data_IF_503153583837
#
_entry.id   IF_503153583837
#
_cell.length_a   1.000
_cell.length_b   1.000
_cell.length_c   1.000
_cell.angle_alpha   90.00
_cell.angle_beta   90.00
_cell.angle_gamma   90.00
#
_symmetry.space_group_name_H-M   'P 1'
#
loop_
_entity.id
_entity.type
_entity.pdbx_description
1 polymer ?
#
# COMPACT_ATOMS: atom_id res chain seq x y z
N UNK A 1 -34.51 28.96 -11.81
CA UNK A 1 -34.17 28.11 -12.78
C UNK A 1 -32.68 28.80 -11.37
N UNK A 2 -32.47 27.58 -10.47
CA UNK A 2 -31.46 27.21 -9.32
C UNK A 2 -30.99 26.01 -8.94
N UNK A 3 -30.84 25.25 -9.64
CA UNK A 3 -30.83 24.00 -9.48
C UNK A 3 -29.31 23.15 -9.78
N UNK A 4 -29.25 22.00 -9.13
CA UNK A 4 -28.10 21.41 -9.29
C UNK A 4 -26.67 21.57 -9.47
N UNK A 5 -26.00 21.58 -8.64
CA UNK A 5 -24.48 21.32 -8.34
C UNK A 5 -23.98 21.04 -6.74
N UNK A 6 -25.02 19.90 -6.62
CA UNK A 6 -24.78 18.85 -5.54
C UNK A 6 -23.91 17.72 -6.21
N UNK A 7 -22.68 18.39 -6.61
CA UNK A 7 -21.35 17.36 -7.04
C UNK A 7 -21.02 16.73 -5.44
N UNK A 8 -21.40 15.33 -5.34
CA UNK A 8 -20.61 14.51 -4.15
C UNK A 8 -19.20 14.71 -4.01
N UNK A 9 -18.59 15.54 -3.47
CA UNK A 9 -17.25 15.44 -2.97
C UNK A 9 -16.98 13.99 -2.53
N UNK A 10 -16.38 13.36 -2.70
CA UNK A 10 -15.60 11.99 -2.98
C UNK A 10 -15.05 12.33 -1.75
N UNK A 11 -15.28 11.76 -0.23
CA UNK A 11 -15.08 12.26 1.03
C UNK A 11 -13.49 11.37 0.67
N UNK A 12 -13.29 9.95 0.38
CA UNK A 12 -12.26 9.36 0.08
C UNK A 12 -10.99 10.25 -0.75
N UNK A 13 -11.16 11.00 -1.90
CA UNK A 13 -10.30 12.09 -2.57
C UNK A 13 -9.62 12.68 -1.63
N UNK A 14 -10.06 13.08 0.07
CA UNK A 14 -9.82 13.67 0.92
C UNK A 14 -8.83 13.57 1.86
N UNK A 15 -8.59 12.24 2.19
CA UNK A 15 -7.96 11.41 2.88
C UNK A 15 -6.50 11.69 2.81
N UNK A 16 -5.58 12.46 3.60
CA UNK A 16 -4.43 12.54 3.45
C UNK A 16 -3.34 11.19 3.74
N UNK A 17 -3.96 10.63 4.41
CA UNK A 17 -3.36 9.52 4.73
C UNK A 17 -4.07 7.99 4.89
N UNK A 18 -5.31 7.86 3.77
CA UNK A 18 -5.53 6.84 3.56
C UNK A 18 -4.84 6.18 2.04
N UNK A 19 -4.22 4.62 2.05
CA UNK A 19 -3.44 3.98 1.84
C UNK A 19 -3.92 3.39 0.36
N UNK A 20 -4.62 4.59 -0.16
CA UNK A 20 -5.08 4.59 -1.70
C UNK A 20 -4.67 5.92 -2.26
N UNK A 21 -4.22 5.83 -3.71
CA UNK A 21 -4.22 7.34 -4.10
C UNK A 21 -4.98 7.68 -5.52
N UNK A 22 -5.43 8.61 -5.68
CA UNK A 22 -5.75 9.03 -7.10
C UNK A 22 -4.78 9.07 -8.07
N UNK A 23 -5.38 9.17 -9.34
CA UNK A 23 -4.83 9.54 -10.59
C UNK A 23 -3.65 10.26 -10.70
N UNK A 24 -4.09 11.59 -10.58
CA UNK A 24 -3.29 12.86 -10.50
C UNK A 24 -1.89 12.67 -9.25
N UNK A 25 -2.37 12.20 -7.81
CA UNK A 25 -1.35 11.54 -6.97
C UNK A 25 -0.46 10.23 -7.13
N UNK A 26 -0.58 9.86 -8.38
CA UNK A 26 0.11 8.86 -8.58
C UNK A 26 0.72 9.04 -9.88
N UNK A 27 0.51 10.11 -10.79
CA UNK A 27 1.52 10.55 -11.54
C UNK A 27 2.70 11.45 -10.41
N UNK A 28 2.41 12.10 -9.80
CA UNK A 28 3.08 13.40 -8.70
C UNK A 28 3.84 11.94 -7.77
N UNK A 29 3.75 11.01 -7.10
CA UNK A 29 4.34 9.65 -6.68
C UNK A 29 5.48 9.26 -8.11
N UNK A 30 5.36 9.12 -8.87
CA UNK A 30 6.35 8.55 -9.75
C UNK A 30 7.61 9.18 -10.23
N UNK A 31 7.60 10.70 -10.13
CA UNK A 31 8.62 11.32 -10.00
C UNK A 31 9.17 11.19 -9.04
N UNK A 32 9.04 11.05 -7.44
CA UNK A 32 9.60 10.64 -6.35
C UNK A 32 10.04 9.25 -6.19
N UNK A 33 10.18 8.36 -7.03
CA UNK A 33 10.13 6.95 -6.74
C UNK A 33 11.94 6.68 -6.89
N UNK A 34 12.60 6.33 -6.57
CA UNK A 34 14.19 5.70 -6.72
C UNK A 34 13.94 5.14 -8.24
N UNK A 35 15.10 4.94 -8.56
CA UNK A 35 15.64 4.28 -9.75
C UNK A 35 16.11 3.17 -9.49
N UNK A 36 16.89 3.14 -8.45
CA UNK A 36 17.99 2.00 -8.99
C UNK A 36 17.76 1.42 -7.04
N UNK A 37 18.30 0.42 -6.76
CA UNK A 37 18.29 -0.33 -5.69
C UNK A 37 18.95 0.12 -4.68
N UNK A 38 20.08 0.43 -5.17
CA UNK A 38 21.04 1.31 -4.26
C UNK A 38 20.23 2.96 -3.70
N UNK A 39 19.08 3.43 -4.44
CA UNK A 39 18.18 4.74 -4.05
C UNK A 39 17.05 4.06 -3.13
N UNK A 40 16.60 3.58 -2.93
CA UNK A 40 15.53 2.26 -2.27
C UNK A 40 15.99 2.10 -0.69
N UNK A 41 15.54 3.59 -0.17
CA UNK A 41 15.88 4.00 1.22
C UNK A 41 14.54 2.49 2.40
N UNK A 42 15.55 1.71 3.16
CA UNK A 42 14.74 1.07 4.30
C UNK A 42 14.55 -0.52 3.61
N UNK A 43 14.00 -1.38 4.20
CA UNK A 43 13.65 -2.72 4.00
C UNK A 43 15.28 -3.25 3.29
N UNK A 44 16.35 -2.90 4.91
CA UNK A 44 17.53 -3.55 4.58
C UNK A 44 17.93 -5.52 4.10
N UNK A 45 17.02 -6.22 5.27
CA UNK A 45 16.58 -7.51 4.53
C UNK A 45 16.68 -7.85 3.28
N UNK A 46 15.54 -7.22 2.80
CA UNK A 46 14.74 -7.45 1.27
C UNK A 46 15.58 -6.84 0.32
N UNK A 47 16.46 -5.76 0.47
CA UNK A 47 17.13 -5.36 -0.47
C UNK A 47 18.72 -5.93 -0.28
N UNK A 48 19.39 -6.76 0.35
CA UNK A 48 20.17 -7.37 0.38
C UNK A 48 20.08 -8.89 -0.45
N UNK A 49 19.01 -9.21 0.00
CA UNK A 49 18.47 -10.70 -0.93
C UNK A 49 17.92 -10.34 -2.14
N UNK A 50 17.36 -9.32 -2.80
CA UNK A 50 16.87 -9.02 -3.77
C UNK A 50 18.27 -8.43 -5.00
N UNK A 51 18.84 -7.78 -4.17
CA UNK A 51 20.59 -7.44 -5.18
C UNK A 51 21.39 -8.95 -4.87
N UNK A 52 21.13 -9.51 -4.30
CA UNK A 52 21.87 -10.88 -4.48
C UNK A 52 21.17 -12.00 -5.77
N UNK A 53 19.92 -12.17 -5.63
CA UNK A 53 19.25 -12.76 -6.56
C UNK A 53 19.49 -12.20 -7.92
N UNK A 54 19.60 -10.53 -8.28
CA UNK A 54 19.80 -9.85 -9.50
C UNK A 54 20.99 -9.91 -9.92
N UNK A 55 21.92 -10.02 -9.26
CA UNK A 55 23.35 -10.25 -9.38
C UNK A 55 23.77 -11.58 -9.79
N UNK A 56 23.72 -12.76 -9.26
CA UNK A 56 22.84 -13.99 -9.81
C UNK A 56 22.61 -14.25 -11.37
N UNK A 57 21.47 -13.56 -11.56
CA UNK A 57 21.00 -13.54 -12.86
C UNK A 57 21.62 -13.15 -13.55
N UNK A 58 22.42 -11.88 -13.77
CA UNK A 58 23.34 -11.06 -14.49
C UNK A 58 24.49 -12.10 -15.00
N UNK A 59 24.90 -12.80 -13.85
CA UNK A 59 26.19 -13.68 -13.62
C UNK A 59 25.99 -14.69 -14.60
N UNK A 60 24.66 -15.22 -14.35
CA UNK A 60 24.38 -16.48 -15.45
C UNK A 60 23.69 -16.13 -16.67
N UNK A 61 23.72 -14.72 -16.95
CA UNK A 61 23.06 -14.18 -18.15
C UNK A 61 21.49 -14.72 -18.67
N UNK A 62 20.71 -14.64 -17.51
CA UNK A 62 19.41 -15.36 -17.10
C UNK A 62 18.24 -14.63 -16.80
N UNK A 63 17.06 -14.73 -16.84
CA UNK A 63 15.99 -13.81 -16.17
C UNK A 63 16.17 -14.35 -14.71
N UNK A 64 15.92 -13.38 -13.62
CA UNK A 64 16.01 -13.62 -12.58
C UNK A 64 14.49 -14.64 -12.26
N UNK A 65 14.46 -15.51 -10.96
CA UNK A 65 13.54 -15.69 -10.61
C UNK A 65 12.35 -14.98 -10.14
N UNK A 66 11.06 -15.75 -10.64
CA UNK A 66 9.77 -15.28 -10.02
C UNK A 66 10.16 -14.65 -8.87
N UNK A 67 9.36 -13.40 -8.39
CA UNK A 67 9.17 -12.38 -7.25
C UNK A 67 8.01 -12.21 -6.56
N UNK A 68 7.71 -12.49 -5.39
CA UNK A 68 6.58 -12.60 -4.83
C UNK A 68 6.85 -11.37 -3.46
N UNK A 69 6.47 -10.01 -4.07
CA UNK A 69 6.31 -8.63 -3.42
C UNK A 69 5.26 -8.82 -1.48
N UNK A 70 5.40 -9.17 -0.84
CA UNK A 70 4.54 -9.21 0.02
C UNK A 70 4.15 -8.34 1.07
N UNK A 71 3.03 -7.31 1.43
CA UNK A 71 3.24 -6.65 2.63
C UNK A 71 2.00 -5.41 2.64
N UNK A 72 1.91 -4.89 3.71
CA UNK A 72 1.02 -3.38 3.41
C UNK A 72 1.12 -2.60 2.20
N UNK A 73 0.02 -2.14 2.26
CA UNK A 73 0.10 -1.24 0.90
C UNK A 73 0.71 -0.15 1.11
N UNK A 74 1.15 0.84 0.22
CA UNK A 74 2.02 2.42 0.16
C UNK A 74 4.04 1.60 0.45
N UNK A 75 4.02 0.86 1.04
CA UNK A 75 5.68 0.65 0.92
C UNK A 75 6.53 -0.03 -0.18
N UNK A 76 6.04 0.39 -0.98
CA UNK A 76 7.05 0.40 -2.31
C UNK A 76 7.13 -0.83 -3.01
N UNK A 77 6.53 -1.94 -3.22
CA UNK A 77 6.22 -2.52 -3.73
C UNK A 77 6.22 -2.49 -5.62
N UNK A 78 5.36 -1.63 -6.23
CA UNK A 78 5.17 -1.70 -7.08
C UNK A 78 6.65 -0.64 -7.71
N UNK A 79 6.89 -0.15 -6.97
CA UNK A 79 8.60 0.66 -6.82
C UNK A 79 10.12 -0.03 -7.35
N UNK A 80 10.05 -1.71 -5.94
CA UNK A 80 10.69 -2.61 -5.94
C UNK A 80 10.66 -2.91 -7.77
N UNK A 81 9.23 -3.57 -8.31
CA UNK A 81 9.41 -4.24 -9.35
C UNK A 81 9.92 -3.38 -10.78
N UNK A 82 9.72 -1.98 -10.71
CA UNK A 82 10.75 -1.09 -11.87
C UNK A 82 11.60 -0.85 -11.80
N UNK A 83 12.60 -1.48 -10.07
CA UNK A 83 13.78 -1.23 -10.28
C UNK A 83 14.10 -2.41 -10.39
N UNK A 84 13.41 -3.54 -10.37
CA UNK A 84 14.16 -4.94 -10.69
C UNK A 84 14.03 -4.78 -12.16
N UNK A 85 13.30 -4.24 -12.98
CA UNK A 85 13.34 -4.06 -14.35
C UNK A 85 14.57 -3.25 -14.92
N UNK A 86 14.50 -1.96 -14.34
CA UNK A 86 15.65 -1.06 -14.81
C UNK A 86 17.05 -1.67 -14.37
N UNK A 87 17.23 -2.59 -13.10
CA UNK A 87 18.21 -3.27 -12.85
C UNK A 87 19.00 -4.45 -13.69
N UNK A 88 17.65 -4.91 -14.19
CA UNK A 88 18.04 -5.99 -15.57
C UNK A 88 17.85 -5.67 -16.45
N UNK A 89 18.08 -4.35 -17.08
CA UNK A 89 17.73 -3.56 -18.46
C UNK A 89 16.62 -4.52 -19.13
N UNK A 90 15.54 -4.46 -18.97
CA UNK A 90 14.38 -5.45 -19.34
C UNK A 90 13.25 -4.60 -18.88
N UNK A 91 12.40 -4.79 -20.23
CA UNK A 91 10.96 -3.84 -20.41
C UNK A 91 10.25 -4.44 -18.94
N UNK A 92 9.16 -3.46 -18.58
CA UNK A 92 7.81 -3.92 -17.30
C UNK A 92 6.98 -3.34 -18.01
N UNK A 93 6.08 -4.93 -18.10
CA UNK A 93 4.74 -4.31 -18.17
C UNK A 93 4.08 -5.14 -17.14
N UNK A 94 3.14 -3.35 -16.70
CA UNK A 94 2.52 -3.60 -15.23
C UNK A 94 1.01 -4.13 -15.86
N UNK A 95 0.04 -4.86 -14.97
CA UNK A 95 -1.05 -5.20 -14.54
C UNK A 95 -1.55 -5.20 -13.72
N UNK A 96 -2.81 -5.65 -13.03
CA UNK A 96 -3.20 -5.74 -11.50
C UNK A 96 -4.42 -7.38 -11.42
N UNK A 97 -4.59 -7.76 -10.61
CA UNK A 97 -5.33 -8.99 -10.53
C UNK A 97 -6.61 -8.73 -10.89
N UNK A 98 -7.04 -7.78 -10.36
CA UNK A 98 -8.56 -6.92 -10.76
C UNK A 98 -8.83 -7.00 -12.05
N UNK A 99 -7.88 -6.28 -12.88
CA UNK A 99 -7.73 -5.99 -14.71
C UNK A 99 -7.82 -7.50 -15.56
N UNK A 100 -7.60 -8.63 -14.70
CA UNK A 100 -7.49 -9.97 -15.74
C UNK A 100 -8.72 -10.78 -15.44
N UNK A 101 -9.80 -10.41 -16.02
CA UNK A 101 -10.92 -10.84 -15.40
C UNK A 101 -11.18 -12.56 -15.91
N UNK A 102 -10.32 -12.79 -16.97
CA UNK A 102 -10.64 -14.25 -17.78
C UNK A 102 -9.25 -14.65 -18.08
N UNK A 103 -9.35 -15.74 -18.33
CA UNK A 103 -7.67 -16.82 -18.57
C UNK A 103 -6.97 -15.91 -20.42
N UNK A 104 -8.42 -15.21 -21.29
CA UNK A 104 -7.80 -14.51 -22.35
C UNK A 104 -6.88 -13.27 -22.06
N UNK A 105 -7.48 -12.64 -21.39
CA UNK A 105 -6.87 -11.66 -20.89
C UNK A 105 -5.19 -11.56 -20.66
N UNK A 106 -5.06 -12.71 -19.52
CA UNK A 106 -4.09 -12.69 -19.02
C UNK A 106 -3.22 -13.60 -20.73
N UNK A 107 -3.29 -14.38 -21.13
CA UNK A 107 -2.75 -14.96 -22.26
C UNK A 107 -2.52 -13.69 -23.46
N UNK A 108 -3.57 -12.72 -23.70
CA UNK A 108 -3.02 -11.59 -23.98
C UNK A 108 -2.18 -10.84 -24.05
N UNK A 109 -1.75 -10.65 -22.45
CA UNK A 109 -0.38 -9.79 -22.19
C UNK A 109 0.71 -10.79 -22.38
N UNK A 110 0.64 -12.43 -22.15
CA UNK A 110 1.61 -13.27 -21.81
C UNK A 110 2.31 -13.22 -23.33
N UNK A 111 1.52 -13.12 -24.13
CA UNK A 111 1.73 -13.74 -26.19
C UNK A 111 2.82 -12.18 -26.29
N UNK A 112 2.41 -10.70 -25.44
CA UNK A 112 3.04 -9.74 -26.25
C UNK A 112 4.64 -9.45 -25.37
N UNK A 113 4.92 -10.71 -24.68
CA UNK A 113 5.85 -10.40 -23.81
C UNK A 113 7.42 -10.79 -24.74
N UNK A 114 8.34 -10.28 -24.25
CA UNK A 114 10.13 -10.67 -24.85
C UNK A 114 10.93 -11.26 -24.24
N UNK A 115 11.89 -11.82 -24.74
CA UNK A 115 12.84 -12.63 -23.54
C UNK A 115 13.40 -11.61 -22.24
N UNK A 116 13.39 -12.25 -21.38
CA UNK A 116 13.90 -11.17 -20.24
C UNK A 116 12.92 -10.33 -19.50
N UNK A 117 11.63 -10.03 -20.43
CA UNK A 117 10.57 -9.12 -19.95
C UNK A 117 10.22 -9.08 -18.39
N UNK A 118 9.54 -8.33 -17.63
CA UNK A 118 9.19 -8.74 -16.46
C UNK A 118 7.61 -8.21 -16.19
N UNK A 119 6.80 -9.04 -15.93
CA UNK A 119 5.65 -8.82 -15.83
C UNK A 119 5.11 -8.56 -14.42
N UNK A 120 4.56 -7.25 -14.08
CA UNK A 120 4.46 -7.01 -12.58
C UNK A 120 2.83 -7.12 -12.72
N UNK A 121 2.11 -7.83 -11.68
CA UNK A 121 1.02 -8.23 -11.38
C UNK A 121 0.54 -7.63 -9.84
N UNK A 122 0.22 -6.58 -9.88
CA UNK A 122 -0.39 -5.97 -8.32
C UNK A 122 -1.78 -6.55 -7.94
N UNK A 123 -1.58 -6.82 -6.63
CA UNK A 123 -2.87 -7.69 -6.17
C UNK A 123 -3.01 -9.02 -6.63
N UNK A 124 -1.95 -9.72 -7.17
CA UNK A 124 -2.33 -10.82 -7.81
C UNK A 124 -2.88 -12.17 -6.74
N UNK A 125 -3.73 -12.01 -5.70
CA UNK A 125 -4.44 -12.52 -4.96
C UNK A 125 -5.87 -12.65 -5.57
N UNK A 126 -6.11 -11.01 -6.48
CA UNK A 126 -7.50 -11.10 -7.16
C UNK A 126 -7.36 -11.65 -8.18
N UNK A 127 -6.92 -12.51 -8.82
CA UNK A 127 -6.76 -12.89 -10.25
C UNK A 127 -8.11 -14.06 -10.06
N UNK A 128 -8.71 -13.91 -11.33
CA UNK A 128 -9.89 -14.87 -11.70
C UNK A 128 -8.88 -16.54 -11.62
N UNK A 129 -9.63 -17.34 -10.84
CA UNK A 129 -8.87 -18.54 -11.10
C UNK A 129 -8.40 -19.20 -12.11
N UNK A 130 -9.36 -18.96 -13.28
CA UNK A 130 -9.03 -19.57 -14.47
C UNK A 130 -7.88 -18.58 -15.11
N UNK A 131 -7.78 -17.48 -14.49
CA UNK A 131 -6.47 -16.81 -15.32
C UNK A 131 -5.23 -16.74 -14.15
N UNK A 132 -5.22 -17.53 -12.82
CA UNK A 132 -4.24 -18.23 -11.93
C UNK A 132 -3.92 -19.41 -12.48
N UNK A 133 -4.98 -20.30 -12.75
CA UNK A 133 -4.50 -21.93 -13.64
C UNK A 133 -3.70 -21.45 -14.67
N UNK A 134 -4.12 -20.91 -15.65
CA UNK A 134 -3.14 -20.26 -17.00
C UNK A 134 -1.45 -19.95 -16.24
N UNK A 135 -1.78 -18.57 -15.13
CA UNK A 135 -0.21 -18.16 -14.63
C UNK A 135 0.19 -19.64 -14.12
N UNK A 136 -0.08 -20.02 -13.64
CA UNK A 136 1.19 -21.28 -13.22
C UNK A 136 1.60 -22.17 -14.22
N UNK A 137 1.22 -22.44 -15.60
CA UNK A 137 1.74 -23.40 -16.60
C UNK A 137 2.60 -22.16 -17.26
N UNK A 138 2.24 -20.72 -17.14
CA UNK A 138 3.27 -19.94 -18.22
C UNK A 138 4.40 -19.64 -17.19
N UNK A 139 4.47 -19.67 -15.78
CA UNK A 139 5.31 -19.63 -14.79
C UNK A 139 6.42 -21.32 -14.97
N UNK A 140 5.86 -21.97 -15.09
CA UNK A 140 6.77 -23.17 -14.86
C UNK A 140 7.12 -23.92 -16.03
N UNK A 141 6.39 -23.71 -17.02
CA UNK A 141 6.57 -24.13 -18.56
C UNK A 141 7.05 -23.35 -19.68
N UNK A 142 6.56 -21.90 -19.22
CA UNK A 142 6.92 -21.13 -20.50
C UNK A 142 5.87 -21.36 -21.52
N UNK A 143 4.73 -21.84 -20.79
CA UNK A 143 3.95 -22.34 -22.18
C UNK A 143 2.39 -22.22 -21.48
N UNK A 144 1.41 -21.25 -22.81
CA UNK A 144 0.46 -21.28 -22.37
C UNK A 144 -0.79 -22.22 -23.23
N UNK A 145 -1.78 -23.03 -22.46
CA UNK A 145 -2.87 -23.45 -24.18
C UNK A 145 -3.88 -22.53 -23.98
N UNK A 146 -4.22 -22.05 -25.45
CA UNK A 146 -5.39 -21.28 -25.87
C UNK A 146 -6.42 -21.90 -26.42
N UNK A 147 -7.64 -21.94 -26.36
CA UNK A 147 -8.78 -22.43 -26.79
C UNK A 147 -9.38 -21.71 -27.64
N UNK A 148 -9.09 -21.98 -28.76
CA UNK A 148 -9.54 -21.39 -30.22
C UNK A 148 -10.93 -22.32 -30.07
N UNK A 149 -11.75 -21.69 -30.62
CA UNK A 149 -13.62 -22.02 -30.86
C UNK A 149 -14.60 -22.07 -29.53
N UNK A 150 -15.81 -22.41 -30.05
CA UNK A 150 -16.64 -22.63 -29.05
C UNK A 150 -17.30 -24.06 -29.37
N UNK A 151 -17.91 -24.57 -27.78
CA UNK A 151 -18.38 -26.05 -27.97
C UNK A 151 -17.85 -27.01 -28.30
N UNK A 152 -18.33 -28.23 -28.53
CA UNK A 152 -18.12 -29.41 -28.70
C UNK A 152 -16.36 -29.12 -29.63
N UNK A 153 -15.87 -28.15 -30.56
CA UNK A 153 -15.34 -28.28 -31.81
C UNK A 153 -14.18 -27.31 -31.31
N UNK A 154 -14.05 -26.71 -30.02
CA UNK A 154 -13.06 -25.96 -29.37
C UNK A 154 -11.59 -26.75 -29.44
N UNK A 155 -10.64 -26.16 -29.88
CA UNK A 155 -9.03 -26.87 -29.71
C UNK A 155 -8.65 -25.85 -29.03
N UNK A 156 -8.02 -26.93 -28.25
CA UNK A 156 -6.12 -26.22 -27.20
C UNK A 156 -5.12 -26.06 -28.22
N UNK A 157 -4.68 -25.25 -28.11
CA UNK A 157 -3.12 -24.64 -29.04
C UNK A 157 -2.41 -24.27 -27.93
N UNK A 158 -1.07 -25.10 -27.67
CA UNK A 158 -0.36 -24.50 -26.68
C UNK A 158 0.34 -23.48 -27.58
N UNK A 159 0.62 -22.56 -27.45
CA UNK A 159 1.87 -20.86 -27.48
C UNK A 159 2.98 -21.19 -26.55
N UNK A 160 4.03 -21.40 -27.09
CA UNK A 160 5.45 -21.43 -26.35
C UNK A 160 5.71 -19.45 -26.06
N UNK A 161 5.84 -19.71 -24.99
CA UNK A 161 6.36 -18.07 -24.30
C UNK A 161 7.85 -17.68 -24.52
N UNK A 162 8.64 -17.00 -24.46
CA UNK A 162 9.99 -16.42 -24.30
C UNK A 162 10.18 -16.44 -22.50
N UNK A 163 11.26 -16.96 -22.30
CA UNK A 163 11.44 -16.42 -20.67
C UNK A 163 11.47 -15.46 -20.32
N UNK A 164 10.51 -15.04 -19.46
CA UNK A 164 10.36 -14.01 -18.38
C UNK A 164 10.33 -14.08 -17.11
N UNK A 165 10.11 -13.26 -16.09
CA UNK A 165 10.12 -12.93 -14.67
C UNK A 165 8.59 -12.21 -14.20
N UNK A 166 7.90 -13.00 -13.78
CA UNK A 166 6.86 -12.46 -13.07
C UNK A 166 7.36 -11.51 -11.60
N UNK A 167 6.91 -10.45 -11.72
CA UNK A 167 6.85 -10.30 -10.10
C UNK A 167 5.20 -9.88 -9.72
N UNK A 168 4.89 -10.81 -8.70
CA UNK A 168 3.98 -10.74 -8.04
C UNK A 168 3.85 -9.25 -7.10
N UNK A 169 2.81 -8.66 -6.73
CA UNK A 169 2.50 -7.91 -5.75
C UNK A 169 1.28 -8.32 -4.83
N UNK A 170 1.08 -8.22 -3.24
CA UNK A 170 0.20 -8.74 -2.44
C UNK A 170 0.30 -7.88 -1.08
N UNK A 171 -1.32 -7.72 -1.07
CA UNK A 171 -1.06 -7.12 0.52
C UNK A 171 -2.05 -8.06 1.62
N UNK A 172 -2.19 -9.47 0.98
CA UNK A 172 -3.07 -10.34 1.85
C UNK A 172 -1.88 -11.80 1.06
N UNK A 173 -0.94 -11.97 1.58
CA UNK A 173 0.06 -13.42 1.81
C UNK A 173 -1.07 -14.33 1.56
N UNK A 174 -1.69 -14.82 2.63
CA UNK A 174 -2.20 -15.47 3.25
C UNK A 174 -3.79 -16.07 2.20
N UNK A 175 -4.26 -14.85 1.55
CA UNK A 175 -4.92 -15.53 0.55
C UNK A 175 -4.76 -16.13 -0.76
N UNK A 176 -2.72 -15.99 -1.27
CA UNK A 176 -2.31 -16.74 -2.25
C UNK A 176 -2.52 -18.37 -2.32
N UNK A 177 -3.37 -19.37 -3.28
CA UNK A 177 -3.11 -20.79 -2.89
C UNK A 177 -1.56 -20.90 -3.39
N UNK A 178 -1.16 -22.31 -2.29
CA UNK A 178 -0.10 -22.65 -2.10
C UNK A 178 0.24 -23.28 -3.51
N UNK A 179 -0.43 -23.32 -4.90
CA UNK A 179 0.52 -24.10 -6.20
C UNK A 179 1.12 -22.49 -6.70
N UNK A 180 0.28 -21.48 -6.73
CA UNK A 180 0.96 -19.91 -7.20
C UNK A 180 1.62 -19.56 -6.47
N UNK A 181 1.93 -19.51 -4.68
CA UNK A 181 2.95 -18.98 -4.42
C UNK A 181 4.55 -19.96 -4.76
N UNK A 182 4.37 -21.42 -4.59
CA UNK A 182 5.41 -22.27 -4.31
C UNK A 182 6.04 -21.62 -5.78
N UNK A 183 5.66 -21.19 -6.87
CA UNK A 183 6.19 -20.82 -8.12
C UNK A 183 7.29 -19.50 -7.96
N UNK A 184 6.86 -18.73 -6.85
CA UNK A 184 7.84 -17.67 -6.41
C UNK A 184 9.15 -18.17 -5.94
N UNK A 185 10.30 -17.87 -6.65
CA UNK A 185 11.88 -18.37 -6.00
C UNK A 185 12.40 -17.48 -5.17
N UNK A 186 11.82 -16.44 -4.88
CA UNK A 186 11.86 -15.13 -4.12
C UNK A 186 10.97 -14.91 -3.39
N UNK A 187 10.57 -14.65 -2.57
CA UNK A 187 9.18 -13.59 -1.73
C UNK A 187 9.97 -12.74 -0.31
N UNK A 188 9.58 -11.62 -0.79
CA UNK A 188 10.26 -10.55 -0.18
C UNK A 188 8.87 -10.33 1.08
N UNK A 189 9.00 -9.80 2.09
CA UNK A 189 8.35 -9.44 3.12
C UNK A 189 8.33 -7.92 2.97
N UNK A 190 7.85 -6.89 2.95
CA UNK A 190 7.78 -5.60 3.16
C UNK A 190 7.81 -5.80 4.70
N UNK A 191 8.16 -4.64 5.31
CA UNK A 191 7.59 -4.04 6.64
C UNK A 191 7.25 -2.57 6.92
N UNK A 192 6.73 -2.05 8.01
CA UNK A 192 6.59 -0.74 7.60
C UNK A 192 8.05 -0.35 8.36
N UNK A 193 8.13 1.02 7.68
CA UNK A 193 9.46 1.70 8.32
C UNK A 193 9.51 2.33 9.21
N UNK A 194 10.85 2.59 9.87
CA UNK A 194 11.22 3.26 11.05
C UNK A 194 11.10 4.70 10.82
N UNK A 195 10.58 5.44 11.53
CA UNK A 195 10.72 6.87 11.03
C UNK A 195 11.98 8.12 10.99
N UNK A 196 13.47 6.89 11.19
CA UNK A 196 14.52 7.67 10.49
C UNK A 196 15.14 7.12 9.56
N UNK A 197 14.19 6.25 8.61
CA UNK A 197 14.05 5.63 7.50
C UNK A 197 13.02 6.67 6.74
N UNK A 198 11.80 6.96 7.05
CA UNK A 198 11.16 7.92 6.63
C UNK A 198 11.79 9.17 6.56
N UNK A 199 12.28 9.49 7.70
CA UNK A 199 12.61 11.01 7.46
C UNK A 199 13.72 11.14 6.32
N UNK A 200 14.75 9.86 6.23
CA UNK A 200 15.84 9.89 5.26
C UNK A 200 14.65 10.19 3.73
N UNK A 201 13.60 9.19 3.54
CA UNK A 201 12.78 9.37 2.17
C UNK A 201 12.44 10.88 2.20
N UNK A 202 11.37 11.45 3.26
CA UNK A 202 10.89 12.78 3.04
C UNK A 202 11.98 13.87 2.49
N UNK A 203 13.58 13.56 3.36
CA UNK A 203 14.60 14.76 2.95
C UNK A 203 15.15 14.57 1.66
N UNK A 204 15.22 13.71 0.93
CA UNK A 204 14.98 12.88 -0.77
C UNK A 204 14.21 13.59 -1.27
N UNK A 205 12.69 13.07 -0.89
CA UNK A 205 11.88 13.27 -1.92
C UNK A 205 11.61 15.57 -1.94
N UNK A 206 12.20 16.05 -0.44
CA UNK A 206 11.60 17.34 -0.77
C UNK A 206 13.17 17.93 -1.86
N UNK A 207 14.06 17.20 -1.40
CA UNK A 207 15.17 17.69 -2.83
C UNK A 207 14.72 17.27 -4.06
N UNK A 208 14.46 16.59 -4.73
CA UNK A 208 13.79 16.02 -6.17
C UNK A 208 12.25 17.28 -6.37
N UNK A 209 12.22 17.68 -5.05
CA UNK A 209 11.11 18.73 -5.15
C UNK A 209 11.40 20.34 -5.26
N UNK A 210 13.14 20.39 -5.28
CA UNK A 210 13.57 21.59 -5.09
C UNK A 210 12.88 22.15 -3.95
N UNK A 211 12.99 21.58 -2.62
CA UNK A 211 12.22 22.33 -1.73
C UNK A 211 13.15 21.76 -0.46
N UNK A 212 14.32 22.53 -0.13
CA UNK A 212 15.12 22.13 0.74
C UNK A 212 14.26 22.00 2.20
N UNK A 213 14.73 21.01 3.02
CA UNK A 213 13.63 20.89 3.72
C UNK A 213 14.39 20.73 5.21
N UNK A 214 14.18 21.58 6.21
CA UNK A 214 14.91 21.31 7.57
C UNK A 214 14.92 19.62 8.53
N UNK A 215 16.18 19.69 9.33
CA UNK A 215 15.69 18.05 10.18
C UNK A 215 14.60 17.78 10.49
N UNK A 216 14.31 18.08 11.54
CA UNK A 216 13.07 18.86 12.68
C UNK A 216 11.66 18.78 11.70
N UNK A 217 11.61 19.21 10.45
CA UNK A 217 10.16 19.61 10.18
C UNK A 217 10.23 17.96 8.85
N UNK A 218 11.70 17.50 8.60
CA UNK A 218 11.67 16.20 7.87
C UNK A 218 11.19 14.89 9.16
N UNK A 219 11.42 14.88 10.19
CA UNK A 219 11.38 13.85 11.15
C UNK A 219 9.51 14.51 12.01
N UNK A 220 9.22 15.23 11.88
CA UNK A 220 7.84 15.77 12.14
C UNK A 220 7.12 15.49 11.11
N UNK A 221 7.49 15.53 9.69
CA UNK A 221 6.54 14.55 8.62
C UNK A 221 6.39 13.00 8.75
N UNK A 222 7.99 12.37 9.17
CA UNK A 222 7.94 11.58 9.26
C UNK A 222 7.21 10.33 10.21
N UNK A 223 7.10 11.08 11.42
CA UNK A 223 6.95 10.23 12.59
C UNK A 223 5.35 10.17 12.99
N UNK A 224 3.98 11.05 11.74
CA UNK A 224 2.88 11.30 11.87
C UNK A 224 2.83 10.35 10.12
N UNK A 225 3.63 9.98 9.33
CA UNK A 225 3.33 8.86 8.26
C UNK A 225 3.32 7.76 8.51
N UNK A 226 2.83 7.40 9.37
CA UNK A 226 2.46 5.75 9.53
C UNK A 226 3.23 4.63 9.32
N UNK A 227 4.39 4.57 8.95
CA UNK A 227 5.83 3.75 9.18
C UNK A 227 5.20 3.62 7.03
N UNK A 228 4.76 4.26 6.32
CA UNK A 228 4.62 4.47 4.48
C UNK A 228 4.99 5.60 4.08
N UNK A 229 5.96 4.99 3.10
CA UNK A 229 6.89 6.54 2.72
C UNK A 229 5.47 6.69 1.53
N UNK A 230 4.66 6.01 1.31
CA UNK A 230 3.21 6.76 0.49
C UNK A 230 2.65 8.36 1.09
N UNK A 231 2.13 7.35 2.40
CA UNK A 231 1.99 8.91 2.90
C UNK A 231 2.53 9.67 3.82
N UNK A 232 4.82 9.81 3.91
CA UNK A 232 5.27 10.04 4.12
C UNK A 232 5.30 11.49 2.31
N UNK A 233 5.06 10.80 1.73
CA UNK A 233 5.17 11.74 0.23
C UNK A 233 4.12 12.45 0.39
N UNK A 234 2.85 12.17 0.72
CA UNK A 234 1.77 12.70 0.60
C UNK A 234 1.65 13.83 1.39
N UNK A 235 1.97 13.65 2.87
CA UNK A 235 2.51 14.81 3.56
C UNK A 235 3.14 15.94 3.29
N UNK A 236 4.53 15.48 2.80
CA UNK A 236 5.42 16.12 2.52
C UNK A 236 5.10 17.67 1.82
N UNK A 237 4.60 16.95 -0.08
CA UNK A 237 3.67 17.55 -0.67
C UNK A 237 2.63 18.63 0.15
N UNK A 238 1.83 18.87 0.67
CA UNK A 238 0.90 19.55 2.15
C UNK A 238 1.64 20.37 2.55
N UNK A 239 2.96 20.21 2.99
CA UNK A 239 4.21 21.04 3.79
C UNK A 239 4.13 21.78 2.94
N UNK A 240 5.00 21.56 1.94
CA UNK A 240 5.30 21.94 0.51
C UNK A 240 4.15 23.13 -0.21
N UNK A 241 3.27 22.69 -0.11
CA UNK A 241 1.53 23.60 -0.56
C UNK A 241 1.22 24.52 0.65
N UNK A 242 1.31 24.20 1.90
CA UNK A 242 1.04 25.17 3.05
C UNK A 242 2.44 26.40 3.08
N UNK A 243 3.64 25.75 3.01
CA UNK A 243 4.74 26.95 2.98
C UNK A 243 4.96 27.50 1.70
N UNK A 244 4.22 27.77 0.77
CA UNK A 244 4.27 28.07 -0.36
C UNK A 244 3.27 29.18 -0.38
N UNK A 245 2.17 29.38 0.36
CA UNK A 245 0.99 30.08 0.80
C UNK A 245 0.94 30.87 1.96
N UNK A 246 1.66 30.11 2.81
CA UNK A 246 1.97 30.78 4.37
C UNK A 246 3.27 31.30 5.01
N UNK A 247 4.09 31.53 3.68
CA UNK A 247 5.68 31.63 4.11
C UNK A 247 6.32 31.92 2.60
N UNK A 248 7.47 31.85 3.15
CA UNK A 248 8.40 31.93 1.99
C UNK A 248 9.15 30.61 1.09
N UNK A 249 8.35 29.97 1.20
CA UNK A 249 8.43 27.97 0.67
C UNK A 249 9.55 27.59 1.41
N UNK A 250 10.08 27.86 2.41
CA UNK A 250 10.77 27.09 3.25
C UNK A 250 10.12 26.28 4.24
N UNK A 251 10.75 25.27 4.14
CA UNK A 251 10.31 23.51 4.48
C UNK A 251 10.83 23.84 6.35
N UNK A 252 10.18 24.12 7.10
CA UNK A 252 10.66 24.46 9.09
C UNK A 252 9.57 23.84 9.25
N UNK A 253 10.40 23.09 10.84
CA UNK A 253 9.00 22.85 11.58
C UNK A 253 7.86 23.31 11.96
N UNK A 254 7.40 24.20 12.10
CA UNK A 254 6.64 25.69 12.12
C UNK A 254 5.41 25.25 11.22
N UNK A 255 6.36 25.09 9.46
CA UNK A 255 5.47 25.35 8.34
C UNK A 255 4.90 23.46 8.56
N UNK A 256 5.34 22.70 8.84
CA UNK A 256 5.04 21.05 8.90
C UNK A 256 4.02 21.30 10.04
N UNK A 257 4.58 21.82 11.04
CA UNK A 257 3.32 21.95 11.92
C UNK A 257 1.77 22.52 11.28
N UNK A 258 1.95 23.46 11.07
CA UNK A 258 0.71 24.50 10.66
C UNK A 258 0.16 23.54 9.46
N UNK A 259 0.75 22.96 8.47
CA UNK A 259 0.15 21.89 7.29
C UNK A 259 -0.70 20.72 8.16
N UNK A 260 -0.10 20.53 8.83
CA UNK A 260 -0.65 18.80 9.12
C UNK A 260 -1.53 19.19 10.23
N UNK A 261 -1.74 20.04 10.96
CA UNK A 261 -2.23 20.89 11.72
C UNK A 261 -3.73 21.20 10.76
N UNK A 262 -3.84 21.77 9.71
CA UNK A 262 -4.56 22.24 9.00
C UNK A 262 -5.16 20.88 8.22
N UNK A 263 -4.66 20.16 8.08
CA UNK A 263 -5.30 18.98 7.30
C UNK A 263 -5.35 17.68 8.62
N UNK A 264 -5.79 18.25 9.74
CA UNK A 264 -6.17 17.48 10.55
C UNK A 264 -5.01 15.89 11.16
N UNK A 265 -4.10 16.05 11.12
CA UNK A 265 -3.03 14.85 11.23
C UNK A 265 -2.42 14.98 12.56
N UNK A 266 -2.99 14.59 13.25
CA UNK A 266 -2.26 14.93 14.85
C UNK A 266 -1.00 13.98 15.14
N UNK A 267 -0.48 14.39 16.34
CA UNK A 267 0.89 13.53 16.47
C UNK A 267 1.16 12.63 16.56
N UNK A 268 0.16 11.73 16.94
CA UNK A 268 0.52 10.45 16.44
C UNK A 268 -0.04 9.51 15.08
N UNK A 269 -0.49 10.55 13.90
CA UNK A 269 -0.63 10.13 12.39
C UNK A 269 -1.95 9.90 12.68
N UNK A 270 -3.02 10.03 13.62
CA UNK A 270 -4.47 10.05 13.28
C UNK A 270 -5.37 10.77 12.53
N UNK A 271 -5.74 10.70 11.79
CA UNK A 271 -6.65 11.55 11.04
C UNK A 271 -7.99 11.72 11.39
N UNK A 272 -9.15 12.75 10.99
CA UNK A 272 -10.45 12.60 11.63
C UNK A 272 -11.37 11.30 11.41
N UNK A 273 -11.01 10.48 10.90
CA UNK A 273 -11.94 9.07 11.04
C UNK A 273 -11.02 8.60 11.86
N UNK A 274 -9.81 8.04 12.31
CA UNK A 274 -9.46 7.52 13.51
C UNK A 274 -9.63 7.94 14.64
N UNK A 275 -9.89 9.25 14.93
CA UNK A 275 -10.65 9.95 16.06
C UNK A 275 -11.98 9.59 15.70
N UNK A 276 -12.48 10.01 15.43
CA UNK A 276 -14.05 9.66 15.53
C UNK A 276 -14.34 8.13 15.19
N UNK A 277 -13.79 6.84 14.93
CA UNK A 277 -13.75 6.11 15.45
C UNK A 277 -13.09 5.53 17.03
N UNK A 278 -12.27 6.27 17.28
CA UNK A 278 -11.82 6.19 18.72
C UNK A 278 -13.36 6.60 19.49
N UNK A 279 -13.19 8.05 19.49
CA UNK A 279 -14.20 8.89 20.08
C UNK A 279 -15.41 8.30 19.90
N UNK A 280 -16.42 7.52 19.06
CA UNK A 280 -17.39 6.66 18.91
C UNK A 280 -17.29 5.18 19.88
N UNK A 281 -16.43 4.97 20.09
CA UNK A 281 -15.77 3.88 20.85
C UNK A 281 -15.76 4.16 22.42
N UNK A 282 -15.18 5.14 22.57
CA UNK A 282 -14.88 5.49 23.95
C UNK A 282 -15.81 6.26 24.45
N UNK A 283 -16.76 6.99 23.66
CA UNK A 283 -17.36 7.81 24.59
C UNK A 283 -19.03 7.81 24.55
N UNK A 284 -19.35 6.57 23.20
CA UNK A 284 -21.01 6.17 22.81
C UNK A 284 -20.51 4.59 23.47
N UNK A 285 -19.60 4.00 23.47
CA UNK A 285 -20.05 2.59 23.42
C UNK A 285 -19.16 2.20 25.01
N UNK A 286 -18.82 3.30 25.56
CA UNK A 286 -18.39 3.14 26.87
C UNK A 286 -16.78 2.19 26.82
N UNK A 287 -16.30 2.26 25.47
CA UNK A 287 -14.83 1.54 25.35
C UNK A 287 -15.13 -0.19 24.38
N UNK A 288 -16.19 -0.41 24.00
CA UNK A 288 -16.90 -1.63 23.62
C UNK A 288 -17.22 -2.90 24.58
N UNK A 289 -17.25 -3.75 23.99
CA UNK A 289 -17.10 -4.38 22.55
C UNK A 289 -18.35 -3.73 21.63
N UNK A 290 -17.84 -3.21 20.51
CA UNK A 290 -19.01 -2.57 19.31
C UNK A 290 -18.73 -3.29 18.09
N UNK A 291 -19.64 -3.51 17.27
CA UNK A 291 -19.70 -4.30 16.12
C UNK A 291 -19.17 -3.30 14.82
N UNK A 292 -18.38 -4.15 13.76
CA UNK A 292 -18.29 -3.09 12.71
C UNK A 292 -19.73 -2.03 12.25
N UNK A 293 -20.67 -2.89 12.01
CA UNK A 293 -21.89 -2.66 11.10
C UNK A 293 -22.05 -1.37 12.31
N UNK A 294 -22.27 -1.16 13.42
CA UNK A 294 -22.47 -0.19 14.54
C UNK A 294 -21.67 0.79 14.78
N UNK A 295 -20.65 0.38 14.47
CA UNK A 295 -19.72 1.74 14.66
C UNK A 295 -19.60 2.41 12.91
N UNK A 296 -20.09 2.21 12.01
CA UNK A 296 -19.72 2.37 10.94
C UNK A 296 -21.15 3.68 10.59
N UNK A 297 -21.85 3.63 11.09
CA UNK A 297 -23.03 3.91 11.07
C UNK A 297 -23.24 5.16 12.05
N UNK A 298 -22.51 4.71 13.26
CA UNK A 298 -22.41 5.99 14.41
C UNK A 298 -21.70 7.06 13.89
N UNK A 299 -20.75 6.39 13.11
CA UNK A 299 -19.41 7.86 12.52
C UNK A 299 -20.16 7.91 11.10
N UNK A 300 -21.21 7.74 10.87
CA UNK A 300 -21.63 8.14 9.15
C UNK A 300 -20.57 7.49 8.11
N UNK A 301 -20.30 6.45 8.27
CA UNK A 301 -18.59 6.04 7.21
C UNK A 301 -19.13 4.28 6.72
N UNK A 302 -18.57 4.15 5.34
CA UNK A 302 -18.99 2.68 4.84
C UNK A 302 -18.15 1.73 6.32
N UNK A 303 -18.79 0.74 6.25
CA UNK A 303 -18.21 -0.53 7.15
C UNK A 303 -16.89 -0.64 6.48
N UNK A 304 -16.98 -1.13 5.09
CA UNK A 304 -15.59 -1.34 4.39
C UNK A 304 -14.59 -0.20 4.66
N UNK A 305 -14.64 1.19 4.47
CA UNK A 305 -13.67 2.00 4.70
C UNK A 305 -13.21 1.95 6.68
N UNK A 306 -14.34 2.00 7.41
CA UNK A 306 -13.20 1.27 8.39
C UNK A 306 -12.52 0.22 8.73
N UNK A 307 -13.00 -0.53 8.49
CA UNK A 307 -12.62 -2.17 8.42
C UNK A 307 -11.15 -1.88 7.64
N UNK A 308 -10.63 -1.23 6.15
CA UNK A 308 -9.57 -1.38 5.60
C UNK A 308 -8.88 -0.30 5.84
N UNK A 309 -9.39 1.09 6.31
CA UNK A 309 -8.53 2.35 6.29
C UNK A 309 -8.13 2.35 7.78
N UNK A 310 -8.94 2.23 8.57
CA UNK A 310 -8.84 3.23 9.78
C UNK A 310 -8.57 2.03 10.98
N UNK A 311 -9.47 0.81 10.95
CA UNK A 311 -8.63 -0.02 11.32
C UNK A 311 -7.48 -0.44 11.80
N UNK A 312 -6.71 -0.97 10.55
CA UNK A 312 -5.16 -1.65 11.05
C UNK A 312 -4.32 -1.05 11.26
N UNK A 313 -4.63 0.30 11.49
CA UNK A 313 -3.49 1.44 11.59
C UNK A 313 -3.82 1.60 13.23
N UNK A 314 -5.09 1.90 13.72
CA UNK A 314 -5.23 1.65 15.20
C UNK A 314 -4.90 0.17 15.81
N UNK A 315 -5.01 -0.49 15.50
CA UNK A 315 -4.90 -1.81 15.81
C UNK A 315 -3.55 -1.75 16.08
N UNK A 316 -3.05 -1.94 14.91
CA UNK A 316 -1.19 -1.73 14.67
C UNK A 316 -0.69 -1.23 16.10
N UNK A 317 -1.12 0.51 16.08
CA UNK A 317 -0.87 0.82 17.13
C UNK A 317 -1.11 0.74 18.86
N UNK A 318 -1.68 -0.15 18.54
CA UNK A 318 -2.21 -0.57 19.79
C UNK A 318 -3.37 0.70 20.32
N UNK A 319 -4.62 1.22 19.88
CA UNK A 319 -5.72 1.79 20.03
C UNK A 319 -6.50 1.20 20.12
N UNK A 320 -7.13 0.52 19.58
CA UNK A 320 -7.94 -0.68 19.51
C UNK A 320 -7.24 -2.48 19.77
N UNK A 321 -8.12 -3.01 20.35
CA UNK A 321 -8.16 -4.51 20.14
C UNK A 321 -9.70 -4.69 19.39
N UNK A 322 -9.40 -6.03 17.91
CA UNK A 322 -10.24 -6.84 17.33
C UNK A 322 -10.32 -8.38 18.60
N UNK A 323 -11.62 -8.15 18.35
CA UNK A 323 -12.46 -9.48 19.68
C UNK A 323 -13.20 -10.31 18.71
N UNK A 324 -14.07 -11.38 19.10
CA UNK A 324 -14.73 -11.75 18.59
C UNK A 324 -16.49 -11.28 18.75
N UNK A 325 -16.71 -10.41 19.65
CA UNK A 325 -17.48 -9.96 19.84
C UNK A 325 -17.48 -7.97 19.58
N UNK A 326 -16.22 -7.88 18.66
CA UNK A 326 -16.21 -6.17 18.49
C UNK A 326 -15.36 -5.67 18.34
N UNK A 327 -14.84 -4.33 18.69
CA UNK A 327 -13.67 -3.48 18.70
C UNK A 327 -14.15 -3.21 19.89
N UNK A 328 -12.48 -3.12 20.74
CA UNK A 328 -12.57 -2.89 22.39
C UNK A 328 -11.38 -1.36 22.03
N UNK A 329 -11.52 -0.51 22.68
CA UNK A 329 -10.37 0.80 22.84
C UNK A 329 -9.81 0.37 24.30
N UNK A 330 -8.38 0.78 23.91
CA UNK A 330 -7.05 0.16 25.01
C UNK A 330 -7.10 1.32 25.60
N UNK A 331 -6.57 1.37 26.95
CA UNK A 331 -6.26 2.82 27.66
C UNK A 331 -5.43 3.36 27.27
N UNK A 332 -4.73 2.85 25.72
CA UNK A 332 -3.75 4.47 25.24
C UNK A 332 -4.88 4.84 24.17
N UNK A 333 -5.94 4.65 23.68
CA UNK A 333 -7.17 5.54 22.90
C UNK A 333 -7.56 6.05 23.90
N UNK A 334 -8.13 5.98 25.49
CA UNK A 334 -8.58 6.78 26.31
C UNK A 334 -7.83 7.84 26.52
N UNK A 335 -6.63 7.70 26.94
CA UNK A 335 -5.40 8.72 27.36
C UNK A 335 -4.90 9.18 25.95
N UNK A 336 -5.11 8.96 24.84
CA UNK A 336 -5.24 9.85 23.48
C UNK A 336 -6.34 10.94 23.20
N UNK A 337 -7.80 10.38 23.81
CA UNK A 337 -8.83 11.74 23.78
C UNK A 337 -8.81 12.16 25.25
N UNK A 338 -7.83 12.14 26.17
CA UNK A 338 -8.38 13.01 27.08
C UNK A 338 -9.00 12.38 28.20
N UNK A 339 -9.28 11.00 27.72
CA UNK A 339 -10.37 10.32 28.59
C UNK A 339 -10.17 9.55 29.63
N UNK A 340 -10.23 9.05 30.68
CA UNK A 340 -10.65 8.32 31.89
C UNK A 340 -11.48 6.77 31.42
N UNK A 341 -10.65 5.51 30.96
CA UNK A 341 -11.69 4.79 31.06
C UNK A 341 -12.69 4.07 31.91
N UNK A 342 -13.89 3.87 31.93
CA UNK A 342 -14.75 3.42 32.89
C UNK A 342 -14.11 2.34 34.06
N UNK A 343 -14.23 2.47 35.32
CA UNK A 343 -13.83 1.92 36.37
C UNK A 343 -13.99 0.33 35.79
N UNK A 344 -13.37 -0.26 35.94
CA UNK A 344 -13.61 -1.73 35.61
C UNK A 344 -14.88 -2.59 36.39
N UNK A 345 -16.16 -3.17 35.78
CA UNK A 345 -16.95 -3.74 36.24
C UNK A 345 -16.24 -4.99 37.24
N UNK A 346 -16.22 -4.29 38.82
CA UNK A 346 -15.59 -5.51 39.37
C UNK A 346 -14.99 -4.93 41.02
N UNK A 347 -16.72 -4.40 41.01
CA UNK A 347 -16.96 -4.22 43.11
C UNK A 347 -18.29 -3.94 43.32
N UNK A 348 -19.13 -4.98 42.26
CA UNK A 348 -20.57 -5.35 42.87
C UNK A 348 -20.66 -6.33 44.16
N UNK A 349 -19.65 -7.15 44.57
CA UNK A 349 -19.99 -7.95 45.54
C UNK A 349 -18.49 -8.33 46.12
N UNK A 350 -18.58 -6.92 47.66
CA UNK A 350 -17.80 -7.00 49.03
C UNK A 350 -18.91 -7.33 49.80
#
# INVERSE_FOLDING_TARGET
MADQMDSAFDVDAMRIVAPDAGELERAAEAALRPKKLSEFVGQRVVRGQLQLVLDAARMRSASPDHVLLAGPPGLGKTTLAMIIAAEMGTSLRLTSGPAIQHAGDLAAILSGLQEGDILFIDEIHRLARTAEEMLYLAMEDFRVDVVVGKGPGATSIPLTLPPFTVVGATTRSGLLPAPLRDRFGFTAHLEFYETDELQSVVTRSASLLGSPIDAQAAHEIASRSRGTPRIANRLLRRVVDYAQVHGDGQLTLEAARGALELFEVDPSGLDRLDRAVLDAICRRFAGGPVGLTTLSVTIGEEAETVETVAEPYLVREGFLVRTNRGRIATPKAWAHLGLNPPAPDGALFD
#
